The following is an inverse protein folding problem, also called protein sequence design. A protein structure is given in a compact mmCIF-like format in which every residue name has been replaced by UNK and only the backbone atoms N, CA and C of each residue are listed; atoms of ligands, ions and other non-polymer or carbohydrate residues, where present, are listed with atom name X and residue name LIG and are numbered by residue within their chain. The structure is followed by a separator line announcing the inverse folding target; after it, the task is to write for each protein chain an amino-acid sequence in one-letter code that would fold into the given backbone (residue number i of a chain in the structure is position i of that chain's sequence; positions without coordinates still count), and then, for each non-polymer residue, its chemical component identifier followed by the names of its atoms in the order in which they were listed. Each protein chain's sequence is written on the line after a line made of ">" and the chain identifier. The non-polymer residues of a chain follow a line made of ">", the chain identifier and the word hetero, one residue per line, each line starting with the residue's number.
data_IF_859586157653
#
_entry.id   IF_859586157653
#
_cell.length_a   1.000
_cell.length_b   1.000
_cell.length_c   1.000
_cell.angle_alpha   90.00
_cell.angle_beta   90.00
_cell.angle_gamma   90.00
#
_symmetry.space_group_name_H-M   'P 1'
#
loop_
_entity.id
_entity.type
_entity.pdbx_description
1 polymer ?
#
# COMPACT_ATOMS: atom_id res chain seq x y z
N UNK A 1 26.05 24.79 62.72
CA UNK A 1 25.98 26.36 62.08
C UNK A 1 25.11 25.97 60.90
N UNK A 2 23.94 25.94 61.16
CA UNK A 2 23.10 26.96 62.09
C UNK A 2 22.18 28.00 60.94
N UNK A 3 21.05 27.70 60.66
CA UNK A 3 19.96 28.67 60.90
C UNK A 3 18.88 28.69 60.00
N UNK A 4 17.73 28.43 60.50
CA UNK A 4 16.17 28.04 60.64
C UNK A 4 15.75 29.40 59.68
N UNK A 5 14.67 29.44 58.93
CA UNK A 5 13.43 30.19 58.96
C UNK A 5 12.62 29.59 58.27
N UNK A 6 11.35 29.51 59.15
CA UNK A 6 9.69 28.73 59.28
C UNK A 6 9.47 30.53 58.18
N UNK A 7 7.93 30.29 58.19
CA UNK A 7 6.59 30.86 57.59
C UNK A 7 6.54 31.13 56.37
N UNK A 8 5.48 30.46 55.69
CA UNK A 8 3.91 30.60 56.56
C UNK A 8 2.84 29.66 55.26
N UNK A 9 1.99 29.58 55.98
CA UNK A 9 0.13 28.57 55.64
C UNK A 9 0.01 29.76 55.18
N UNK A 10 -0.67 29.97 53.85
CA UNK A 10 -1.67 30.56 53.85
C UNK A 10 -2.81 29.85 53.40
N UNK A 11 -3.44 29.25 53.77
CA UNK A 11 -5.05 28.82 54.13
C UNK A 11 -6.04 29.13 52.96
N UNK A 12 -5.85 29.46 51.15
CA UNK A 12 -7.04 29.97 50.77
C UNK A 12 -8.31 29.49 51.19
N UNK A 13 -8.81 29.92 51.81
CA UNK A 13 -10.23 29.60 51.73
C UNK A 13 -10.97 29.11 50.72
N UNK A 14 -11.24 27.69 49.98
CA UNK A 14 -12.05 27.55 48.91
C UNK A 14 -13.44 28.26 48.97
N UNK A 15 -13.70 29.33 48.75
CA UNK A 15 -15.60 29.39 48.32
C UNK A 15 -15.90 28.38 47.56
N UNK A 16 -16.78 27.86 48.11
CA UNK A 16 -17.87 26.99 47.26
C UNK A 16 -18.56 27.79 46.24
N UNK A 17 -18.44 28.73 45.49
CA UNK A 17 -19.51 28.94 44.15
C UNK A 17 -20.32 27.56 43.78
N UNK A 18 -21.74 28.85 43.62
CA UNK A 18 -22.59 27.66 43.48
C UNK A 18 -22.68 27.27 42.20
N UNK A 19 -22.23 26.41 41.53
CA UNK A 19 -21.89 25.52 40.52
C UNK A 19 -22.67 25.27 39.70
N UNK A 20 -23.85 25.05 40.54
CA UNK A 20 -25.44 24.62 39.84
C UNK A 20 -26.22 25.55 39.34
N UNK A 21 -26.42 27.05 39.96
CA UNK A 21 -26.94 27.53 39.74
C UNK A 21 -26.04 28.51 38.33
N UNK A 22 -25.23 28.84 38.20
CA UNK A 22 -24.54 29.04 36.99
C UNK A 22 -24.79 28.23 35.55
N UNK A 23 -25.02 26.91 35.97
CA UNK A 23 -25.49 25.80 34.46
C UNK A 23 -26.42 26.20 34.66
N UNK A 24 -27.50 26.13 35.65
CA UNK A 24 -28.69 26.40 35.36
C UNK A 24 -29.05 27.75 34.80
N UNK A 25 -28.51 28.57 34.84
CA UNK A 25 -28.78 30.31 34.31
C UNK A 25 -28.00 29.93 32.61
N UNK A 26 -27.32 29.29 32.36
CA UNK A 26 -26.45 28.99 30.98
C UNK A 26 -27.69 28.41 29.92
N UNK A 27 -28.39 27.35 30.92
CA UNK A 27 -29.41 26.43 30.16
C UNK A 27 -30.76 27.56 29.71
N UNK A 28 -30.88 28.58 30.67
CA UNK A 28 -32.14 29.22 30.43
C UNK A 28 -31.56 30.27 29.30
N UNK A 29 -30.31 30.77 29.71
CA UNK A 29 -29.87 31.77 28.53
C UNK A 29 -30.13 31.38 27.19
N UNK A 30 -29.42 29.89 26.80
CA UNK A 30 -29.84 28.89 25.73
C UNK A 30 -31.27 28.90 25.36
N UNK A 31 -31.90 28.39 26.38
CA UNK A 31 -33.45 27.95 25.42
C UNK A 31 -33.48 30.16 24.70
N UNK A 32 -34.13 30.77 26.04
CA UNK A 32 -33.99 32.16 25.66
C UNK A 32 -34.11 32.78 24.09
N UNK A 33 -32.06 31.96 23.81
CA UNK A 33 -31.52 32.93 22.77
C UNK A 33 -32.09 32.10 21.48
N UNK A 34 -32.64 30.93 21.81
CA UNK A 34 -33.17 29.94 20.77
C UNK A 34 -34.39 30.60 20.32
N UNK A 35 -35.25 30.40 21.18
CA UNK A 35 -36.74 31.34 21.01
C UNK A 35 -36.74 32.69 20.21
N UNK A 36 -36.03 33.65 20.68
CA UNK A 36 -35.60 34.53 20.51
C UNK A 36 -35.09 34.74 18.92
N UNK A 37 -34.16 33.90 18.25
CA UNK A 37 -33.84 33.32 16.96
C UNK A 37 -35.18 32.98 16.12
N UNK A 38 -35.98 32.11 16.89
CA UNK A 38 -36.74 31.39 16.24
C UNK A 38 -37.88 32.62 15.78
N UNK A 39 -38.64 33.64 16.62
CA UNK A 39 -38.88 35.11 16.67
C UNK A 39 -38.86 35.67 15.50
N UNK A 40 -37.23 35.95 15.84
CA UNK A 40 -36.84 37.11 15.29
C UNK A 40 -36.63 36.41 13.61
N UNK A 41 -36.05 35.62 13.03
CA UNK A 41 -36.01 35.54 11.89
C UNK A 41 -36.83 35.28 10.75
N UNK A 42 -38.48 35.03 11.44
CA UNK A 42 -39.42 35.64 10.68
C UNK A 42 -39.39 37.42 10.67
N UNK A 43 -39.81 37.24 11.23
CA UNK A 43 -39.97 39.10 11.13
C UNK A 43 -38.83 39.79 10.46
N UNK A 44 -37.63 39.13 10.49
CA UNK A 44 -36.40 40.11 9.64
C UNK A 44 -36.63 39.62 8.39
N UNK A 45 -36.96 38.71 7.87
CA UNK A 45 -37.05 38.40 6.82
C UNK A 45 -38.41 38.82 5.95
N UNK A 46 -39.46 39.14 6.77
CA UNK A 46 -41.07 39.93 5.90
C UNK A 46 -41.04 41.01 5.81
N UNK A 47 -39.36 41.77 6.89
CA UNK A 47 -39.10 43.39 6.49
C UNK A 47 -38.07 43.39 5.65
N UNK A 48 -37.77 42.19 4.79
CA UNK A 48 -36.46 42.38 3.71
C UNK A 48 -34.97 42.65 4.27
N UNK A 49 -34.66 42.66 5.21
CA UNK A 49 -33.57 42.63 6.22
C UNK A 49 -32.63 41.56 5.75
N UNK A 50 -33.16 40.35 5.49
CA UNK A 50 -32.60 38.90 5.00
C UNK A 50 -32.59 38.61 3.63
N UNK A 51 -31.01 38.30 2.92
CA UNK A 51 -31.60 38.21 1.31
C UNK A 51 -32.43 37.01 1.23
N UNK A 52 -32.88 36.30 2.19
CA UNK A 52 -33.60 35.18 1.36
C UNK A 52 -35.45 35.43 2.10
N UNK A 53 -36.49 34.82 1.44
CA UNK A 53 -37.47 34.86 2.42
C UNK A 53 -38.05 33.46 2.96
N UNK A 54 -38.42 33.35 3.83
CA UNK A 54 -38.25 31.91 4.11
C UNK A 54 -40.11 31.80 4.06
N UNK A 55 -40.87 31.27 2.76
CA UNK A 55 -42.11 31.26 3.03
C UNK A 55 -42.92 30.08 4.23
N UNK A 56 -43.87 30.62 4.71
CA UNK A 56 -43.65 29.46 5.37
C UNK A 56 -44.97 28.81 4.81
N UNK A 57 -44.57 28.09 4.93
CA UNK A 57 -45.85 26.14 4.81
C UNK A 57 -46.97 26.28 5.68
N UNK A 58 -47.75 26.68 4.58
CA UNK A 58 -49.15 26.34 5.04
C UNK A 58 -49.28 25.10 5.44
N UNK A 59 -49.41 24.71 6.16
CA UNK A 59 -50.67 23.61 6.50
C UNK A 59 -51.97 23.52 5.69
N UNK A 60 -51.96 23.05 5.21
CA UNK A 60 -53.62 23.12 4.56
C UNK A 60 -54.46 21.86 5.65
N UNK A 61 -54.82 22.49 5.86
CA UNK A 61 -55.82 22.07 6.91
C UNK A 61 -56.44 21.09 5.69
N UNK A 62 -56.37 19.61 6.22
CA UNK A 62 -57.05 18.04 5.20
C UNK A 62 -58.13 18.36 5.70
N UNK A 63 -58.71 18.72 5.06
CA UNK A 63 -60.80 18.60 4.85
C UNK A 63 -60.70 16.91 4.30
N UNK A 64 -60.78 15.87 4.84
CA UNK A 64 -60.85 14.85 4.35
C UNK A 64 -62.24 14.63 3.77
N UNK A 65 -62.26 14.43 2.35
CA UNK A 65 -63.24 14.05 1.58
C UNK A 65 -62.77 12.84 0.86
N UNK A 66 -63.24 11.99 1.38
CA UNK A 66 -62.92 10.42 0.77
C UNK A 66 -62.88 10.21 -1.03
N UNK A 67 -62.32 10.62 -1.42
CA UNK A 67 -62.12 9.83 -2.35
C UNK A 67 -61.33 8.96 -2.90
N UNK A 68 -61.41 8.16 -3.83
CA UNK A 68 -60.48 6.73 -3.64
C UNK A 68 -59.41 7.31 -4.69
N UNK A 69 -58.53 6.35 -4.52
CA UNK A 69 -57.06 6.21 -5.56
C UNK A 69 -56.39 7.40 -6.31
N UNK A 70 -55.94 8.28 -5.29
CA UNK A 70 -54.63 8.81 -6.17
C UNK A 70 -53.17 7.85 -5.44
N UNK A 71 -52.91 7.07 -6.01
CA UNK A 71 -51.41 6.07 -5.63
C UNK A 71 -50.26 7.41 -5.87
N UNK A 72 -50.03 7.68 -4.55
CA UNK A 72 -48.64 8.82 -5.11
C UNK A 72 -47.54 7.79 -6.10
N UNK A 73 -47.14 7.72 -6.98
CA UNK A 73 -46.76 7.05 -7.78
C UNK A 73 -45.21 8.18 -7.12
N UNK A 74 -44.37 7.74 -6.42
CA UNK A 74 -42.87 7.69 -6.23
C UNK A 74 -42.36 6.94 -7.53
N UNK A 75 -42.68 8.32 -8.56
CA UNK A 75 -41.59 7.85 -9.79
C UNK A 75 -39.77 8.25 -9.33
N UNK A 76 -39.90 6.76 -8.70
CA UNK A 76 -38.03 6.50 -8.80
C UNK A 76 -37.87 6.67 -10.01
N UNK A 77 -37.16 7.43 -10.28
CA UNK A 77 -36.29 8.02 -11.39
C UNK A 77 -34.83 7.19 -11.48
N UNK A 78 -35.21 6.15 -11.46
CA UNK A 78 -34.07 5.21 -11.52
C UNK A 78 -33.24 6.10 -12.67
N UNK A 79 -32.08 6.97 -12.67
CA UNK A 79 -31.14 7.18 -13.54
C UNK A 79 -30.40 6.12 -13.79
N UNK A 80 -30.46 5.05 -15.10
CA UNK A 80 -29.19 4.12 -15.54
C UNK A 80 -28.17 5.30 -15.98
N UNK A 81 -27.00 4.68 -15.13
CA UNK A 81 -25.68 5.64 -15.38
C UNK A 81 -24.84 4.67 -15.95
N UNK A 82 -24.62 5.26 -17.16
CA UNK A 82 -23.71 4.23 -18.17
C UNK A 82 -23.04 4.88 -18.77
N UNK A 83 -21.66 4.94 -18.18
CA UNK A 83 -20.60 5.79 -18.54
C UNK A 83 -19.35 4.75 -18.65
N UNK A 84 -18.32 5.35 -19.11
CA UNK A 84 -16.86 4.03 -19.29
C UNK A 84 -16.32 3.81 -17.78
N UNK A 85 -16.27 4.22 -17.00
CA UNK A 85 -16.02 3.90 -15.51
C UNK A 85 -17.13 3.01 -14.92
N UNK A 86 -18.21 3.08 -15.05
CA UNK A 86 -19.17 2.29 -14.69
C UNK A 86 -19.20 0.91 -15.64
N UNK A 87 -18.46 0.80 -16.28
CA UNK A 87 -18.36 -0.47 -17.55
C UNK A 87 -17.02 -0.89 -17.47
N UNK A 88 -15.94 0.03 -17.08
CA UNK A 88 -14.90 -0.68 -16.70
C UNK A 88 -14.83 -1.33 -14.73
N UNK A 89 -15.31 -0.73 -13.86
CA UNK A 89 -16.05 -1.46 -12.58
C UNK A 89 -16.75 -2.73 -12.78
N UNK A 90 -17.51 -2.62 -13.72
CA UNK A 90 -18.72 -3.64 -14.13
C UNK A 90 -17.85 -5.03 -14.35
N UNK A 91 -16.96 -4.84 -15.13
CA UNK A 91 -15.71 -6.07 -16.13
C UNK A 91 -14.83 -6.19 -14.78
N UNK A 92 -14.67 -5.44 -13.81
CA UNK A 92 -13.47 -5.76 -13.05
C UNK A 92 -14.09 -6.34 -11.56
N UNK A 93 -14.88 -5.82 -10.97
CA UNK A 93 -15.06 -6.04 -9.67
C UNK A 93 -15.19 -7.10 -9.23
N UNK A 94 -15.92 -8.01 -9.81
CA UNK A 94 -15.68 -9.28 -9.57
C UNK A 94 -14.64 -10.44 -9.48
N UNK A 95 -13.70 -9.66 -10.52
CA UNK A 95 -12.01 -10.30 -9.72
C UNK A 95 -11.29 -9.83 -8.41
N UNK A 96 -11.77 -8.72 -8.14
CA UNK A 96 -11.26 -7.79 -6.52
C UNK A 96 -11.82 -8.39 -5.33
N UNK A 97 -11.13 -9.35 -4.73
CA UNK A 97 -10.90 -10.01 -3.42
C UNK A 97 -10.68 -9.23 -1.90
N UNK A 98 -11.22 -9.64 -0.90
CA UNK A 98 -11.00 -9.35 0.11
C UNK A 98 -9.60 -9.97 0.70
N UNK A 99 -8.69 -9.97 1.08
CA UNK A 99 -7.53 -10.88 2.18
C UNK A 99 -7.48 -11.02 3.22
N UNK A 100 -8.26 -12.06 3.98
CA UNK A 100 -7.96 -11.89 5.76
C UNK A 100 -6.78 -12.20 6.25
N UNK A 101 -5.59 -11.95 6.79
CA UNK A 101 -4.63 -12.47 7.31
C UNK A 101 -4.98 -12.53 8.95
N UNK A 102 -5.00 -13.74 9.21
CA UNK A 102 -5.06 -14.40 10.19
C UNK A 102 -4.04 -14.77 10.74
N UNK A 103 -3.53 -14.14 12.01
CA UNK A 103 -2.42 -14.37 12.87
C UNK A 103 -3.26 -15.04 14.30
N UNK A 104 -2.17 -16.05 14.87
CA UNK A 104 -2.62 -16.48 16.23
C UNK A 104 -1.62 -15.55 17.23
N UNK A 105 -2.05 -14.77 17.81
CA UNK A 105 -1.88 -14.34 19.19
C UNK A 105 -1.29 -15.22 20.10
N UNK A 106 -0.14 -15.24 20.42
CA UNK A 106 0.64 -16.06 21.24
C UNK A 106 -0.07 -17.10 22.24
N UNK A 107 -0.20 -18.15 22.71
CA UNK A 107 0.05 -18.96 23.43
C UNK A 107 -0.24 -18.67 24.86
N UNK A 108 0.85 -17.66 25.19
CA UNK A 108 0.55 -16.65 26.66
C UNK A 108 -0.42 -15.64 27.00
N UNK A 109 -1.45 -15.20 26.06
CA UNK A 109 -2.33 -14.31 26.51
C UNK A 109 -3.33 -15.04 26.69
N UNK A 110 -3.34 -15.43 28.24
CA UNK A 110 -4.54 -15.84 28.82
C UNK A 110 -5.37 -14.51 28.76
N UNK A 111 -7.00 -14.75 27.88
CA UNK A 111 -7.97 -14.39 28.04
C UNK A 111 -8.93 -15.51 27.22
N UNK A 112 -9.62 -15.71 27.75
CA UNK A 112 -10.81 -16.75 27.88
C UNK A 112 -11.27 -16.53 26.55
N UNK A 113 -11.49 -17.65 25.32
CA UNK A 113 -12.09 -17.45 24.25
C UNK A 113 -10.74 -16.40 23.40
N UNK A 114 -10.30 -17.84 22.27
CA UNK A 114 -8.83 -17.58 21.50
C UNK A 114 -9.90 -16.73 20.46
N UNK A 115 -10.48 -15.93 20.44
CA UNK A 115 -10.92 -14.89 19.01
C UNK A 115 -9.79 -14.93 18.08
N UNK A 116 -9.88 -15.80 17.25
CA UNK A 116 -8.92 -15.70 15.27
C UNK A 116 -9.26 -13.91 15.09
N UNK A 117 -8.87 -13.09 15.45
CA UNK A 117 -8.73 -11.75 15.08
C UNK A 117 -8.05 -11.37 14.21
N UNK A 118 -8.94 -11.23 12.91
CA UNK A 118 -7.68 -10.77 11.29
C UNK A 118 -6.70 -9.71 11.75
N UNK A 119 -5.44 -10.16 11.82
CA UNK A 119 -4.42 -9.10 12.22
C UNK A 119 -4.47 -7.75 11.19
N UNK A 120 -4.80 -8.76 9.92
CA UNK A 120 -4.56 -7.42 8.90
C UNK A 120 -5.67 -7.97 7.96
N UNK A 121 -5.88 -6.95 6.92
CA UNK A 121 -6.94 -6.89 5.92
C UNK A 121 -6.50 -6.09 4.59
N UNK A 122 -6.48 -6.96 3.59
CA UNK A 122 -6.15 -6.08 2.31
C UNK A 122 -7.01 -6.51 0.99
N UNK A 123 -6.43 -6.65 -0.24
CA UNK A 123 -7.24 -6.47 -1.27
C UNK A 123 -6.95 -8.14 -2.30
N UNK A 124 -6.71 -8.49 -3.09
CA UNK A 124 -6.27 -9.35 -4.09
C UNK A 124 -6.81 -8.85 -5.31
N UNK A 125 -6.31 -9.87 -6.20
CA UNK A 125 -7.13 -9.88 -7.90
C UNK A 125 -7.10 -11.05 -8.32
N UNK A 126 -8.36 -11.84 -8.43
CA UNK A 126 -7.87 -13.12 -9.23
C UNK A 126 -7.75 -13.02 -11.22
N UNK A 127 -6.70 -13.76 -11.15
CA UNK A 127 -6.16 -12.79 -12.48
C UNK A 127 -6.09 -14.23 -13.30
N UNK A 128 -6.09 -15.97 -12.65
CA UNK A 128 -6.26 -17.04 -13.42
C UNK A 128 -7.54 -17.80 -12.94
N UNK A 129 -7.52 -18.80 -13.48
CA UNK A 129 -8.39 -20.37 -13.39
C UNK A 129 -8.20 -21.21 -14.16
N UNK A 130 -7.43 -22.18 -13.20
CA UNK A 130 -7.40 -23.39 -13.78
C UNK A 130 -7.89 -24.75 -13.31
N UNK A 131 -8.78 -25.57 -13.90
CA UNK A 131 -9.29 -26.47 -13.44
C UNK A 131 -10.59 -26.21 -12.12
N UNK A 132 -9.99 -26.53 -11.40
CA UNK A 132 -11.02 -26.58 -9.78
C UNK A 132 -9.83 -25.29 -9.13
N UNK A 133 -8.83 -24.65 -9.95
CA UNK A 133 -8.27 -23.67 -9.09
C UNK A 133 -8.49 -22.33 -9.50
N UNK A 134 -8.35 -21.38 -8.45
CA UNK A 134 -8.41 -19.65 -8.96
C UNK A 134 -6.98 -19.27 -8.21
N UNK A 135 -6.38 -18.51 -9.23
CA UNK A 135 -5.10 -18.12 -8.64
C UNK A 135 -5.40 -16.48 -8.27
N UNK A 136 -4.56 -15.69 -6.76
CA UNK A 136 -5.20 -14.57 -7.02
C UNK A 136 -3.32 -13.77 -6.14
N UNK A 137 -3.26 -12.65 -7.25
CA UNK A 137 -2.32 -11.73 -7.47
C UNK A 137 -2.66 -10.81 -5.79
N UNK A 138 -1.41 -10.35 -4.93
CA UNK A 138 -1.89 -9.56 -3.73
C UNK A 138 -0.67 -8.99 -3.23
N UNK A 139 -0.71 -8.21 -2.56
CA UNK A 139 1.09 -7.55 -2.34
C UNK A 139 1.78 -8.67 -0.71
N UNK A 140 2.77 -8.80 -0.60
CA UNK A 140 3.39 -9.63 -0.12
C UNK A 140 3.03 -9.27 1.78
N UNK A 141 3.34 -7.62 2.08
CA UNK A 141 2.80 -6.87 3.22
C UNK A 141 1.25 -7.70 3.78
N UNK A 142 0.39 -7.46 2.29
CA UNK A 142 -0.67 -8.26 3.16
C UNK A 142 -1.20 -9.68 3.76
N UNK A 143 0.28 -10.40 3.19
CA UNK A 143 -0.28 -12.08 3.03
C UNK A 143 1.15 -12.27 4.35
N UNK A 144 2.10 -11.37 5.01
CA UNK A 144 3.15 -11.64 5.53
C UNK A 144 2.92 -12.08 7.34
N UNK A 145 3.60 -13.27 7.64
CA UNK A 145 3.06 -13.45 9.25
C UNK A 145 1.62 -14.56 9.59
N UNK A 146 0.83 -14.11 8.46
CA UNK A 146 0.03 -15.01 8.86
C UNK A 146 -0.13 -16.88 8.97
N UNK A 147 -0.78 -16.87 9.93
CA UNK A 147 -1.20 -18.74 10.38
C UNK A 147 -2.16 -18.86 9.12
N UNK A 148 -3.01 -18.31 8.72
CA UNK A 148 -4.20 -18.61 7.73
C UNK A 148 -4.74 -17.49 6.90
N UNK A 149 -4.81 -17.93 5.76
CA UNK A 149 -5.22 -16.89 4.51
C UNK A 149 -6.74 -17.01 4.52
N UNK A 150 -7.42 -16.70 4.29
CA UNK A 150 -8.81 -16.39 3.38
C UNK A 150 -8.69 -15.54 2.23
N UNK A 151 -9.28 -15.30 1.32
CA UNK A 151 -10.12 -14.33 0.52
C UNK A 151 -11.79 -14.81 0.61
N UNK A 152 -12.63 -13.50 0.48
CA UNK A 152 -13.47 -13.06 0.42
C UNK A 152 -13.79 -12.57 -0.56
N UNK A 153 -14.95 -12.88 -1.76
CA UNK A 153 -15.37 -12.66 -2.34
C UNK A 153 -16.40 -11.09 -2.37
N UNK A 154 -16.53 -10.83 -3.53
CA UNK A 154 -17.51 -9.66 -3.21
C UNK A 154 -18.91 -9.66 -2.48
N UNK A 155 -19.46 -10.59 -2.89
CA UNK A 155 -20.63 -11.64 -2.26
C UNK A 155 -20.32 -11.76 -0.71
N UNK A 156 -19.68 -11.74 -0.05
CA UNK A 156 -19.27 -11.97 1.41
C UNK A 156 -18.72 -13.32 1.57
N UNK A 157 -18.66 -14.22 0.41
CA UNK A 157 -18.25 -15.50 0.48
C UNK A 157 -16.92 -15.76 0.76
N UNK A 158 -16.42 -16.70 2.00
CA UNK A 158 -15.07 -16.64 2.09
C UNK A 158 -14.34 -17.85 1.58
N UNK A 159 -13.71 -18.22 1.19
CA UNK A 159 -12.91 -19.16 0.58
C UNK A 159 -11.20 -19.03 1.24
N UNK A 160 -10.64 -21.15 1.84
CA UNK A 160 -9.56 -20.57 2.80
C UNK A 160 -8.78 -19.89 1.28
N UNK A 161 -7.48 -19.85 1.38
CA UNK A 161 -6.29 -19.62 0.34
C UNK A 161 -5.15 -20.23 0.72
N UNK A 162 -4.43 -21.06 -0.31
CA UNK A 162 -3.18 -21.61 0.09
C UNK A 162 -2.24 -19.98 -0.57
N UNK A 163 -1.45 -19.52 0.31
CA UNK A 163 0.20 -19.13 -0.67
C UNK A 163 0.76 -19.68 -1.03
N UNK A 164 1.17 -19.91 -2.15
CA UNK A 164 2.39 -20.44 -3.41
C UNK A 164 3.48 -19.88 -2.97
N UNK A 165 3.66 -18.43 -3.00
CA UNK A 165 4.93 -17.69 -2.68
C UNK A 165 4.44 -16.13 -2.70
N UNK A 166 5.80 -15.42 -1.93
CA UNK A 166 5.61 -14.45 -1.75
C UNK A 166 7.24 -13.84 -2.02
N UNK A 167 7.48 -12.55 -2.58
CA UNK A 167 8.46 -11.48 -2.68
C UNK A 167 8.28 -10.40 -2.16
N UNK A 168 9.30 -10.44 -1.20
CA UNK A 168 9.70 -9.23 -0.48
C UNK A 168 9.86 -7.76 -0.83
N UNK A 169 10.99 -7.93 -1.75
CA UNK A 169 11.93 -7.05 -2.40
C UNK A 169 10.48 -6.26 -3.90
N UNK A 170 9.49 -6.99 -4.37
CA UNK A 170 8.25 -6.42 -5.24
C UNK A 170 7.05 -6.24 -4.95
N UNK A 171 7.16 -6.77 -3.49
CA UNK A 171 5.65 -6.11 -2.51
C UNK A 171 4.70 -7.70 -3.58
N UNK A 172 5.20 -8.60 -4.08
CA UNK A 172 4.08 -9.47 -4.59
C UNK A 172 3.51 -10.88 -3.71
N UNK A 173 2.40 -11.57 -3.45
CA UNK A 173 2.24 -12.26 -3.55
C UNK A 173 1.14 -13.19 -4.49
N UNK A 174 1.35 -14.47 -4.34
CA UNK A 174 0.30 -15.33 -4.76
C UNK A 174 -0.15 -16.36 -3.63
N UNK A 175 -1.64 -16.46 -4.05
CA UNK A 175 -2.38 -17.26 -3.29
C UNK A 175 -3.21 -18.06 -4.20
N UNK A 176 -3.76 -19.24 -4.03
CA UNK A 176 -4.17 -20.74 -4.30
C UNK A 176 -5.71 -20.28 -3.87
N UNK A 177 -6.58 -20.65 -4.40
CA UNK A 177 -7.84 -20.72 -3.88
C UNK A 177 -9.10 -21.93 -4.65
N UNK A 178 -10.18 -22.34 -4.28
CA UNK A 178 -10.98 -23.31 -4.77
C UNK A 178 -11.60 -22.43 -5.61
N UNK A 179 -11.82 -22.61 -7.08
CA UNK A 179 -13.00 -21.81 -7.96
C UNK A 179 -14.51 -21.70 -8.37
N UNK A 180 -14.82 -23.04 -7.12
CA UNK A 180 -16.26 -23.07 -6.94
C UNK A 180 -17.26 -21.97 -7.31
N UNK A 181 -16.54 -21.03 -6.77
CA UNK A 181 -17.29 -19.52 -6.32
C UNK A 181 -16.97 -18.83 -7.21
N UNK A 182 -16.06 -18.96 -7.85
CA UNK A 182 -15.15 -17.86 -8.69
C UNK A 182 -15.63 -17.66 -9.85
N UNK A 183 -16.92 -16.31 -10.07
CA UNK A 183 -17.44 -15.98 -11.29
C UNK A 183 -16.49 -15.27 -12.61
N UNK A 184 -15.23 -14.64 -12.08
CA UNK A 184 -14.71 -13.95 -13.06
C UNK A 184 -13.15 -13.89 -12.65
N UNK A 185 -12.50 -13.45 -13.68
CA UNK A 185 -10.82 -13.28 -13.54
C UNK A 185 -10.43 -11.69 -13.97
N UNK A 186 -9.52 -10.99 -13.78
CA UNK A 186 -9.34 -9.75 -13.87
C UNK A 186 -8.59 -10.20 -15.80
N UNK A 187 -8.88 -9.29 -16.66
CA UNK A 187 -7.85 -9.20 -17.91
C UNK A 187 -6.65 -8.37 -17.32
N UNK A 188 -5.24 -9.11 -18.13
CA UNK A 188 -4.29 -7.81 -18.08
C UNK A 188 -4.04 -6.95 -19.15
N UNK A 189 -3.97 -5.87 -18.94
CA UNK A 189 -4.03 -4.91 -19.58
C UNK A 189 -2.36 -4.83 -20.08
N UNK A 190 -1.91 -3.24 -20.42
CA UNK A 190 -0.17 -2.93 -20.86
C UNK A 190 -0.36 -2.34 -20.09
N UNK A 191 0.48 -1.86 -19.19
CA UNK A 191 1.29 -1.03 -18.48
C UNK A 191 2.26 -0.49 -19.29
N UNK A 192 3.01 -0.25 -20.34
CA UNK A 192 3.76 0.42 -20.63
C UNK A 192 2.92 1.29 -21.75
N UNK A 193 1.83 0.96 -21.91
CA UNK A 193 1.11 1.78 -23.39
C UNK A 193 0.16 3.01 -22.10
N UNK A 194 0.61 2.53 -21.63
CA UNK A 194 -0.05 4.23 -20.42
C UNK A 194 0.50 5.41 -20.83
N UNK A 195 -0.37 6.39 -20.96
CA UNK A 195 -0.10 8.07 -20.76
C UNK A 195 -0.50 8.67 -19.96
N UNK A 196 0.79 9.56 -19.23
CA UNK A 196 0.22 10.76 -18.27
C UNK A 196 -1.19 11.05 -18.87
N UNK A 197 -2.15 11.39 -17.79
CA UNK A 197 -3.16 12.13 -18.02
C UNK A 197 -4.86 10.61 -18.44
N UNK A 198 -4.56 9.79 -18.50
CA UNK A 198 -5.45 8.58 -18.86
C UNK A 198 -6.04 8.02 -17.41
N UNK A 199 -7.28 8.22 -17.40
CA UNK A 199 -8.35 7.78 -16.67
C UNK A 199 -8.46 6.06 -15.82
N UNK A 200 -7.82 6.12 -14.79
CA UNK A 200 -7.71 5.26 -14.25
C UNK A 200 -8.65 4.72 -13.10
N UNK A 201 -8.86 3.48 -12.79
CA UNK A 201 -9.43 3.39 -11.77
C UNK A 201 -9.25 1.82 -10.28
N UNK A 202 -9.09 2.94 -9.23
CA UNK A 202 -8.58 1.35 -7.70
C UNK A 202 -9.80 0.87 -7.32
N UNK A 203 -9.56 -0.22 -7.57
CA UNK A 203 -10.71 -0.96 -6.60
C UNK A 203 -9.76 -1.93 -5.14
N UNK A 204 -10.35 -1.95 -4.52
CA UNK A 204 -10.18 -2.55 -3.35
C UNK A 204 -11.27 -3.46 -2.15
N UNK A 205 -10.91 -4.48 -1.68
CA UNK A 205 -11.78 -4.72 -1.12
C UNK A 205 -12.22 -4.85 0.84
N UNK A 206 -11.81 -3.34 1.33
CA UNK A 206 -11.16 -3.56 2.25
C UNK A 206 -11.71 -3.91 3.46
N UNK A 207 -11.50 -4.25 4.35
CA UNK A 207 -12.26 -4.10 5.82
C UNK A 207 -13.32 -5.42 5.74
N UNK A 208 -13.90 -6.32 4.85
CA UNK A 208 -14.54 -7.49 4.83
C UNK A 208 -16.09 -6.47 4.39
N UNK A 209 -17.07 -7.18 4.66
CA UNK A 209 -18.19 -7.28 3.78
C UNK A 209 -18.98 -5.93 3.91
N UNK A 210 -18.09 -4.68 4.66
CA UNK A 210 -18.86 -3.72 5.48
C UNK A 210 -18.44 -2.82 3.87
N UNK A 211 -17.26 -2.58 3.42
CA UNK A 211 -16.54 -1.60 2.17
C UNK A 211 -16.29 -2.58 1.09
N UNK A 212 -16.75 -4.00 0.90
CA UNK A 212 -16.54 -4.65 -0.41
C UNK A 212 -16.65 -3.94 -0.95
N UNK A 213 -16.07 -3.77 -2.68
CA UNK A 213 -15.95 -3.18 -3.63
C UNK A 213 -16.05 -1.67 -3.48
N UNK A 214 -15.14 -1.32 -3.02
CA UNK A 214 -14.36 0.31 -2.65
C UNK A 214 -13.80 0.64 -4.14
N UNK A 215 -13.99 1.50 -4.65
CA UNK A 215 -13.50 2.24 -5.91
C UNK A 215 -13.28 3.77 -5.51
N UNK A 216 -12.34 4.02 -6.38
CA UNK A 216 -11.76 5.17 -5.99
C UNK A 216 -11.62 5.17 -7.77
N UNK A 217 -11.63 6.49 -8.58
CA UNK A 217 -10.99 6.83 -9.80
C UNK A 217 -10.25 8.25 -9.60
N UNK A 218 -9.27 8.15 -11.07
CA UNK A 218 -8.30 9.22 -10.89
C UNK A 218 -7.48 8.90 -12.15
N UNK A 219 -6.29 9.59 -12.40
CA UNK A 219 -5.27 9.65 -13.65
C UNK A 219 -4.02 8.79 -13.48
N UNK A 220 -3.20 8.81 -14.12
CA UNK A 220 -1.97 8.32 -14.67
C UNK A 220 -1.75 9.86 -13.67
N UNK A 221 -0.86 9.81 -13.09
CA UNK A 221 -0.18 11.34 -12.90
C UNK A 221 1.60 10.90 -12.49
N UNK A 222 2.01 9.83 -12.88
CA UNK A 222 3.19 9.46 -13.66
C UNK A 222 3.42 7.98 -14.25
N UNK A 223 4.60 8.28 -14.89
CA UNK A 223 5.21 6.78 -15.33
C UNK A 223 6.40 6.37 -14.90
N UNK A 224 6.92 5.31 -14.79
CA UNK A 224 8.22 4.43 -14.53
C UNK A 224 8.81 5.89 -12.96
N UNK A 225 8.03 5.96 -12.62
CA UNK A 225 8.63 6.88 -10.76
C UNK A 225 9.90 5.37 -9.95
N UNK A 226 10.48 6.06 -9.65
CA UNK A 226 11.91 5.17 -8.91
C UNK A 226 11.42 5.82 -7.50
N UNK A 227 11.18 4.87 -6.63
CA UNK A 227 10.59 4.98 -4.85
C UNK A 227 11.64 4.34 -4.15
N UNK A 228 12.48 4.94 -3.94
CA UNK A 228 13.63 3.85 -2.64
C UNK A 228 12.44 3.51 -1.82
N UNK A 229 12.79 2.15 -1.35
CA UNK A 229 12.10 1.62 -0.52
C UNK A 229 13.48 0.42 0.34
N UNK A 230 12.89 0.87 1.41
CA UNK A 230 13.76 0.18 2.91
C UNK A 230 12.87 -0.70 3.64
N UNK A 231 13.23 -1.85 3.20
CA UNK A 231 12.47 -3.12 3.33
C UNK A 231 13.03 -3.39 4.88
N UNK A 232 13.79 -3.51 6.07
CA UNK A 232 14.00 -3.85 6.88
C UNK A 232 14.01 -2.63 8.02
N UNK A 233 13.30 -1.37 7.57
CA UNK A 233 13.32 -0.75 8.38
C UNK A 233 14.40 -0.28 8.72
N UNK A 234 15.81 -0.35 8.25
CA UNK A 234 17.12 0.44 9.39
C UNK A 234 17.34 1.96 8.85
N UNK A 235 16.52 2.28 8.52
CA UNK A 235 16.54 4.12 7.77
C UNK A 235 17.77 4.03 6.70
N UNK A 236 18.07 2.78 5.48
CA UNK A 236 18.76 2.58 4.81
C UNK A 236 17.88 2.39 3.41
N UNK A 237 18.11 2.28 2.36
CA UNK A 237 17.39 1.97 0.97
C UNK A 237 18.09 0.84 0.48
N UNK A 238 17.25 0.04 0.76
CA UNK A 238 17.34 -1.69 -0.11
C UNK A 238 17.16 -1.63 -1.71
N UNK A 239 16.44 -0.90 -1.97
CA UNK A 239 15.83 -0.97 -3.45
C UNK A 239 15.20 0.36 -3.74
N UNK A 240 14.96 0.23 -4.95
CA UNK A 240 14.44 1.10 -6.32
C UNK A 240 13.27 0.71 -6.93
N UNK A 241 11.71 0.66 -6.61
CA UNK A 241 10.56 0.21 -7.39
C UNK A 241 10.61 0.94 -7.81
N UNK A 242 9.80 0.77 -9.14
CA UNK A 242 9.87 1.31 -10.62
C UNK A 242 7.94 1.08 -10.16
N UNK A 243 7.23 2.19 -9.94
CA UNK A 243 5.79 1.99 -9.98
C UNK A 243 5.13 2.86 -10.71
N UNK A 244 3.93 2.68 -11.21
CA UNK A 244 2.84 3.65 -11.38
C UNK A 244 2.02 4.94 -10.47
N UNK A 245 2.21 6.34 -10.56
CA UNK A 245 1.75 7.48 -9.84
C UNK A 245 0.19 7.26 -10.07
N UNK A 246 -0.64 7.84 -9.54
CA UNK A 246 -1.90 7.92 -9.78
C UNK A 246 -2.66 9.32 -8.33
N UNK A 247 -3.40 9.73 -8.83
CA UNK A 247 -4.46 10.55 -7.96
C UNK A 247 -5.59 9.77 -7.65
N UNK A 248 -5.96 8.39 -7.64
CA UNK A 248 -7.25 7.96 -7.09
C UNK A 248 -6.89 7.20 -6.24
N UNK A 249 -7.45 7.97 -5.12
CA UNK A 249 -6.97 7.47 -3.62
C UNK A 249 -6.72 5.71 -3.09
N UNK A 250 -5.55 6.12 -2.96
CA UNK A 250 -5.05 4.69 -2.40
C UNK A 250 -5.04 4.59 -0.56
N UNK A 251 -5.65 4.17 -0.13
CA UNK A 251 -5.89 3.98 1.42
C UNK A 251 -5.55 2.19 2.07
N UNK A 252 -5.60 2.24 3.25
CA UNK A 252 -5.54 1.12 3.98
C UNK A 252 -6.56 0.05 3.21
N UNK A 253 -6.59 -1.23 3.02
CA UNK A 253 -7.43 -1.98 2.61
C UNK A 253 -7.54 -2.10 1.07
N UNK A 254 -7.07 -1.16 0.23
CA UNK A 254 -7.19 -1.59 -1.39
C UNK A 254 -6.04 -1.79 -1.90
N UNK A 255 -4.60 -2.09 -0.68
CA UNK A 255 -3.36 -2.84 -0.76
C UNK A 255 -3.61 -4.25 -1.27
N UNK A 256 -2.79 -4.57 -2.88
CA UNK A 256 -3.19 -5.72 -3.60
C UNK A 256 -3.94 -5.94 -3.94
N UNK A 257 -4.66 -4.84 -4.46
CA UNK A 257 -6.07 -4.51 -5.81
C UNK A 257 -5.57 -4.00 -6.64
N UNK A 258 -6.85 -4.10 -7.47
CA UNK A 258 -6.66 -3.63 -8.97
C UNK A 258 -6.65 -1.79 -9.11
N UNK A 259 -5.67 -1.76 -10.02
CA UNK A 259 -5.27 -0.27 -10.42
C UNK A 259 -6.08 -1.17 -12.10
N UNK A 260 -7.31 -0.59 -12.72
CA UNK A 260 -7.55 -0.76 -13.74
C UNK A 260 -7.39 0.48 -14.89
N UNK A 261 -7.52 0.39 -16.28
CA UNK A 261 -8.07 1.50 -17.19
C UNK A 261 -9.37 1.39 -17.51
N UNK A 262 -10.03 2.34 -18.23
CA UNK A 262 -11.32 2.95 -18.91
C UNK A 262 -11.45 1.49 -19.56
N UNK A 263 -10.83 0.12 -20.00
CA UNK A 263 -11.12 -0.77 -20.71
C UNK A 263 -11.84 -1.88 -19.98
N UNK A 264 -11.65 -1.72 -18.38
CA UNK A 264 -11.77 -2.96 -17.10
C UNK A 264 -10.13 -3.58 -17.28
N UNK A 265 -9.51 -2.81 -18.04
CA UNK A 265 -8.07 -4.03 -17.84
C UNK A 265 -7.11 -3.92 -16.77
N UNK A 266 -6.87 -4.46 -15.87
CA UNK A 266 -5.76 -4.48 -14.74
C UNK A 266 -3.79 -3.86 -15.46
N UNK A 267 -4.20 -2.83 -15.04
CA UNK A 267 -2.97 -2.29 -15.20
C UNK A 267 -1.60 -2.03 -14.42
N UNK A 268 -2.32 -2.62 -13.16
CA UNK A 268 -1.21 -2.18 -12.13
C UNK A 268 -2.01 -3.21 -10.67
N UNK A 269 -0.91 -3.11 -9.70
CA UNK A 269 -0.76 -3.78 -8.38
C UNK A 269 -1.08 -2.32 -7.17
N UNK A 270 -1.96 -2.21 -6.77
CA UNK A 270 -1.67 -1.22 -5.93
C UNK A 270 -1.26 -1.37 -4.41
N UNK A 271 -0.42 -0.83 -4.34
CA UNK A 271 0.81 -1.06 -3.05
C UNK A 271 0.79 0.31 -1.83
N UNK A 272 0.21 -0.11 -0.30
CA UNK A 272 0.63 1.57 0.77
C UNK A 272 2.25 0.82 0.98
N UNK A 273 2.73 0.01 1.07
CA UNK A 273 3.63 0.11 1.61
C UNK A 273 5.43 0.37 0.67
N UNK A 274 4.92 1.07 -0.46
CA UNK A 274 5.48 1.74 -0.99
C UNK A 274 5.64 3.02 -0.96
N UNK A 275 4.27 3.60 -0.78
CA UNK A 275 3.44 4.87 0.02
C UNK A 275 4.01 5.17 0.86
N UNK A 276 4.90 4.87 2.05
CA UNK A 276 4.91 5.07 3.11
C UNK A 276 5.21 6.50 3.71
N UNK A 277 5.54 7.42 2.66
CA UNK A 277 6.27 8.77 3.17
C UNK A 277 4.68 9.59 2.18
N UNK A 278 3.76 8.69 1.49
CA UNK A 278 2.88 9.42 0.28
C UNK A 278 2.31 10.38 1.35
N UNK A 279 2.52 11.61 -0.11
CA UNK A 279 1.72 12.77 0.49
C UNK A 279 0.16 12.81 0.14
N UNK A 280 -0.93 13.20 0.60
CA UNK A 280 -2.46 13.19 0.36
C UNK A 280 -2.27 13.40 -1.25
N UNK A 281 -2.80 12.67 -1.78
CA UNK A 281 -3.19 12.84 -3.81
C UNK A 281 -1.98 12.33 -4.10
N UNK A 282 -0.90 11.10 -3.29
CA UNK A 282 -0.18 10.20 -4.23
C UNK A 282 -0.55 9.18 -4.15
N UNK A 283 -1.27 7.85 -5.04
CA UNK A 283 -1.00 6.64 -5.00
C UNK A 283 -0.03 6.10 -6.19
N UNK A 284 0.49 5.12 -5.29
CA UNK A 284 1.28 4.19 -6.09
C UNK A 284 0.72 2.61 -6.15
N UNK A 285 1.13 2.41 -7.43
CA UNK A 285 0.49 0.51 -8.17
C UNK A 285 1.99 -0.05 -8.70
N UNK A 286 2.30 -0.79 -8.55
CA UNK A 286 3.14 -1.84 -9.44
C UNK A 286 2.68 -1.95 -10.48
N UNK A 287 3.24 -1.65 -11.43
CA UNK A 287 2.96 -1.73 -13.07
C UNK A 287 2.47 -3.65 -13.35
N UNK A 288 1.72 -3.25 -14.17
CA UNK A 288 1.32 -5.13 -14.58
C UNK A 288 2.15 -5.74 -15.25
N UNK A 289 2.97 -4.94 -16.20
CA UNK A 289 3.56 -5.86 -16.90
C UNK A 289 5.35 -6.47 -16.07
N UNK A 290 5.78 -5.37 -15.48
CA UNK A 290 6.68 -5.59 -14.13
C UNK A 290 6.28 -6.75 -13.07
N UNK A 291 5.16 -6.97 -12.95
CA UNK A 291 4.54 -7.57 -11.75
C UNK A 291 4.35 -9.23 -12.23
N UNK A 292 3.65 -9.41 -13.66
CA UNK A 292 3.54 -10.95 -14.36
C UNK A 292 4.67 -11.46 -14.71
N UNK A 293 6.17 -11.27 -15.07
CA UNK A 293 6.99 -12.65 -14.95
C UNK A 293 7.45 -12.87 -13.24
N UNK A 294 6.95 -12.25 -12.46
CA UNK A 294 6.79 -12.10 -10.85
C UNK A 294 5.69 -13.50 -10.44
N UNK A 295 4.73 -13.18 -10.77
CA UNK A 295 3.46 -13.82 -10.79
C UNK A 295 3.72 -15.31 -11.45
N UNK A 296 4.09 -15.06 -12.00
CA UNK A 296 5.00 -16.74 -13.29
C UNK A 296 6.03 -17.47 -11.86
N UNK A 297 6.53 -16.85 -11.71
CA UNK A 297 7.47 -17.57 -10.79
C UNK A 297 6.95 -17.83 -9.25
N UNK A 298 6.48 -17.01 -8.94
CA UNK A 298 5.47 -17.31 -7.92
C UNK A 298 4.90 -18.34 -7.67
N UNK A 299 4.15 -18.30 -8.70
CA UNK A 299 2.69 -19.52 -9.17
C UNK A 299 3.97 -20.64 -9.36
N UNK A 300 4.77 -20.92 -10.03
CA UNK A 300 5.91 -22.03 -10.29
C UNK A 300 6.55 -22.62 -9.39
N UNK A 301 7.29 -21.65 -8.85
CA UNK A 301 8.37 -22.05 -8.03
C UNK A 301 8.48 -22.06 -6.72
N UNK A 302 7.05 -21.04 -6.04
CA UNK A 302 7.47 -20.56 -4.86
C UNK A 302 7.60 -19.25 -4.37
N UNK A 303 9.42 -19.22 -5.42
CA UNK A 303 9.95 -18.00 -5.36
C UNK A 303 10.72 -17.59 -7.00
N UNK A 304 10.52 -15.73 -6.63
CA UNK A 304 11.14 -15.66 -7.71
C UNK A 304 12.58 -15.51 -7.92
N UNK A 305 12.74 -15.76 -8.94
CA UNK A 305 14.06 -16.90 -9.75
C UNK A 305 14.78 -15.63 -9.87
N UNK A 306 15.94 -14.92 -9.28
CA UNK A 306 17.15 -14.23 -9.36
C UNK A 306 18.43 -14.75 -9.72
N UNK A 307 19.40 -13.87 -10.53
CA UNK A 307 20.74 -14.16 -10.78
C UNK A 307 21.24 -13.98 -9.28
N UNK A 308 22.11 -14.78 -9.09
CA UNK A 308 22.70 -15.02 -8.11
C UNK A 308 23.99 -14.97 -8.08
N UNK A 309 24.84 -13.96 -7.39
CA UNK A 309 26.92 -13.82 -6.99
C UNK A 309 26.83 -14.71 -5.90
N UNK A 310 26.31 -14.52 -4.57
CA UNK A 310 26.64 -14.83 -3.34
C UNK A 310 27.29 -14.00 -2.43
N UNK A 311 27.22 -12.47 -2.49
CA UNK A 311 27.55 -11.68 -1.88
C UNK A 311 26.48 -10.71 -0.65
N UNK A 312 27.01 -10.51 0.44
CA UNK A 312 26.82 -9.43 1.23
C UNK A 312 27.68 -8.48 1.04
N UNK A 313 26.39 -6.99 0.82
CA UNK A 313 27.17 -5.79 0.00
C UNK A 313 26.69 -4.69 0.39
N UNK A 314 27.60 -3.60 0.51
CA UNK A 314 27.55 -2.21 1.06
C UNK A 314 28.39 -1.38 0.34
N UNK A 315 27.21 -0.51 0.05
CA UNK A 315 27.99 1.23 -0.44
C UNK A 315 28.64 1.82 -0.05
N UNK A 316 29.55 2.16 -0.87
CA UNK A 316 31.02 3.00 -0.61
C UNK A 316 30.46 3.91 0.38
N UNK A 317 29.67 4.87 -0.31
CA UNK A 317 28.63 6.28 0.06
C UNK A 317 28.48 6.23 1.82
N UNK A 318 27.69 4.62 2.32
CA UNK A 318 27.88 4.41 3.15
C UNK A 318 28.54 4.53 4.24
N UNK A 319 30.13 4.24 3.62
CA UNK A 319 31.42 3.62 4.75
C UNK A 319 31.69 4.43 4.86
N UNK A 320 32.21 5.04 6.64
CA UNK A 320 33.37 6.35 6.60
C UNK A 320 34.45 6.12 6.04
N UNK A 321 34.64 7.67 5.46
CA UNK A 321 35.86 7.80 4.74
C UNK A 321 37.14 7.27 5.48
N UNK A 322 37.61 6.86 6.31
CA UNK A 322 38.57 6.73 6.93
C UNK A 322 38.85 4.81 6.58
N UNK A 323 37.90 4.46 6.94
CA UNK A 323 37.61 2.86 6.52
C UNK A 323 37.80 3.28 4.86
N UNK A 324 37.12 3.72 4.58
CA UNK A 324 37.10 3.72 2.64
C UNK A 324 39.11 3.79 2.59
N UNK A 325 39.65 4.68 2.97
CA UNK A 325 41.55 4.47 2.77
C UNK A 325 41.92 3.66 3.56
N UNK A 326 41.21 3.36 4.70
CA UNK A 326 42.18 2.67 5.48
C UNK A 326 42.14 1.09 5.60
N UNK A 327 40.99 0.69 5.13
CA UNK A 327 40.76 -0.73 4.89
C UNK A 327 40.36 -1.26 3.46
N UNK A 328 39.31 -0.38 2.84
CA UNK A 328 39.35 -0.63 1.36
C UNK A 328 40.43 0.12 0.25
N UNK A 329 41.27 0.75 1.06
CA UNK A 329 42.52 1.39 0.39
C UNK A 329 42.09 1.76 -1.09
N UNK A 330 40.78 2.04 -1.25
CA UNK A 330 40.05 3.17 -2.35
C UNK A 330 41.48 4.10 -2.79
N UNK A 331 41.66 4.59 -4.43
CA UNK A 331 41.92 5.99 -5.16
C UNK A 331 40.89 7.21 -4.13
N UNK A 332 41.33 8.01 -3.93
CA UNK A 332 40.93 9.22 -3.41
C UNK A 332 39.74 9.76 -4.41
N UNK A 333 40.03 9.32 -5.62
CA UNK A 333 38.85 9.74 -6.50
C UNK A 333 37.76 9.17 -6.57
N UNK A 334 37.65 7.78 -6.04
CA UNK A 334 36.95 6.94 -6.12
C UNK A 334 35.80 6.63 -4.61
N UNK A 335 35.03 6.97 -4.97
CA UNK A 335 33.62 7.85 -3.76
C UNK A 335 32.78 6.88 -3.72
N UNK A 336 32.60 6.02 -4.77
CA UNK A 336 31.59 5.42 -5.14
C UNK A 336 31.67 3.65 -5.15
N UNK A 337 30.86 2.75 -5.22
CA UNK A 337 31.06 1.36 -5.56
C UNK A 337 30.18 0.48 -4.83
N UNK A 338 30.49 -0.95 -4.88
CA UNK A 338 29.46 -1.10 -3.85
C UNK A 338 31.00 -2.23 -2.60
N UNK A 339 31.33 -1.99 -1.23
CA UNK A 339 32.40 -3.14 -1.06
C UNK A 339 31.40 -4.64 -0.37
N UNK A 340 32.53 -5.82 -0.84
CA UNK A 340 31.75 -6.34 0.10
C UNK A 340 31.98 -7.02 1.18
N UNK A 341 31.21 -7.40 1.72
CA UNK A 341 31.16 -7.00 3.79
C UNK A 341 31.22 -8.89 3.36
N UNK A 342 30.83 -9.64 2.52
CA UNK A 342 30.89 -11.28 2.70
C UNK A 342 30.86 -11.93 1.69
N UNK A 343 31.77 -12.94 0.95
CA UNK A 343 31.37 -13.58 -0.06
C UNK A 343 30.99 -15.37 0.66
N UNK A 344 30.05 -15.57 -0.03
CA UNK A 344 29.68 -16.80 0.27
C UNK A 344 30.19 -17.89 -0.26
N UNK A 345 30.88 -18.57 0.66
CA UNK A 345 31.81 -19.51 -0.27
C UNK A 345 31.30 -20.87 -1.32
N UNK A 346 31.56 -21.27 -1.92
CA UNK A 346 31.31 -21.73 -3.34
C UNK A 346 29.76 -21.13 -4.38
N UNK A 347 30.04 -19.76 -4.09
CA UNK A 347 28.95 -18.95 -4.54
C UNK A 347 30.11 -18.60 -6.05
N UNK A 348 28.69 -18.30 -6.81
CA UNK A 348 29.90 -17.60 -8.16
C UNK A 348 30.70 -16.52 -7.82
N UNK A 349 30.76 -15.82 -6.84
CA UNK A 349 31.75 -15.28 -6.72
C UNK A 349 32.76 -15.95 -6.06
N UNK A 350 32.65 -16.55 -5.04
CA UNK A 350 34.13 -17.35 -4.75
C UNK A 350 34.63 -17.71 -5.68
N UNK A 351 33.77 -18.72 -6.53
CA UNK A 351 34.39 -19.11 -7.89
C UNK A 351 35.28 -18.26 -8.91
N UNK A 352 35.00 -17.15 -8.83
CA UNK A 352 35.49 -15.88 -9.81
C UNK A 352 36.69 -15.20 -9.01
N UNK A 353 36.87 -15.84 -7.80
CA UNK A 353 38.43 -14.77 -6.88
C UNK A 353 37.91 -13.91 -6.43
N UNK A 354 36.27 -13.25 -6.49
CA UNK A 354 36.14 -12.01 -5.52
C UNK A 354 36.37 -12.40 -3.71
N UNK A 355 36.30 -11.48 -3.23
CA UNK A 355 36.47 -11.70 -1.79
C UNK A 355 36.40 -10.24 -0.70
N UNK A 356 36.30 -11.00 0.29
CA UNK A 356 35.45 -9.85 1.22
C UNK A 356 36.90 -8.24 1.08
N UNK A 357 35.93 -7.20 1.33
CA UNK A 357 37.12 -5.84 1.32
C UNK A 357 36.89 -5.49 -0.53
N UNK A 358 36.80 -6.31 -1.21
CA UNK A 358 36.73 -5.55 -2.94
C UNK A 358 35.60 -4.54 -2.80
N UNK A 359 35.65 -3.88 -4.16
CA UNK A 359 34.40 -2.71 -4.42
C UNK A 359 34.53 -2.80 -5.46
N UNK A 360 33.48 -3.08 -5.91
CA UNK A 360 32.55 -3.34 -7.45
C UNK A 360 32.52 -1.96 -7.73
N UNK A 361 33.04 -1.80 -8.97
CA UNK A 361 33.12 -0.18 -9.81
C UNK A 361 31.70 -0.34 -11.00
N UNK A 362 31.98 -1.34 -11.85
CA UNK A 362 31.70 -1.95 -12.53
C UNK A 362 31.06 -3.03 -12.82
N UNK A 363 29.89 -3.34 -14.09
CA UNK A 363 29.21 -4.36 -14.26
C UNK A 363 29.14 -4.65 -16.23
N UNK A 364 29.66 -5.65 -16.91
CA UNK A 364 29.38 -5.43 -18.04
C UNK A 364 29.49 -4.04 -18.82
N UNK A 365 30.62 -2.93 -18.33
CA UNK A 365 30.88 -1.56 -19.20
C UNK A 365 29.86 -0.61 -18.32
N UNK A 366 29.05 -0.86 -17.51
CA UNK A 366 27.92 0.32 -16.82
C UNK A 366 29.05 -0.03 -15.74
N UNK A 367 28.77 1.73 -15.12
CA UNK A 367 29.16 2.46 -13.80
C UNK A 367 28.40 1.70 -12.89
N UNK A 368 28.96 1.51 -11.70
CA UNK A 368 28.00 0.90 -10.25
C UNK A 368 28.33 2.09 -9.64
N UNK A 369 27.18 2.27 -8.60
CA UNK A 369 27.67 3.46 -7.78
C UNK A 369 27.59 3.37 -6.43
N UNK A 370 26.12 2.34 -5.95
CA UNK A 370 25.63 1.90 -5.13
C UNK A 370 25.26 0.51 -5.15
N UNK A 371 25.13 0.22 -3.81
CA UNK A 371 23.83 -1.50 -3.86
C UNK A 371 22.94 -1.63 -4.74
N UNK A 372 21.98 -0.17 -4.89
CA UNK A 372 21.04 -0.38 -6.02
C UNK A 372 21.31 -0.11 -7.80
N UNK A 373 22.61 0.35 -7.80
CA UNK A 373 22.89 0.10 -8.92
C UNK A 373 23.12 -1.51 -9.70
N UNK A 374 23.86 -1.97 -8.32
CA UNK A 374 24.58 -3.46 -8.79
C UNK A 374 22.88 -4.25 -8.85
N UNK A 375 22.20 -4.08 -7.81
CA UNK A 375 20.81 -5.18 -7.89
C UNK A 375 20.22 -4.90 -8.99
N UNK A 376 20.09 -3.53 -9.59
CA UNK A 376 19.08 -2.73 -10.79
C UNK A 376 20.08 -3.89 -11.98
N UNK A 377 21.31 -3.65 -12.22
CA UNK A 377 22.30 -4.58 -13.45
C UNK A 377 21.96 -6.11 -13.28
N UNK A 378 22.03 -6.46 -12.05
CA UNK A 378 21.55 -8.19 -12.00
C UNK A 378 20.77 -8.09 -12.21
N UNK A 379 19.45 -7.55 -11.46
CA UNK A 379 18.03 -8.17 -11.79
C UNK A 379 17.23 -7.78 -13.46
N UNK A 380 17.71 -6.55 -13.63
CA UNK A 380 17.08 -5.94 -15.19
C UNK A 380 17.55 -6.60 -16.19
N UNK A 381 19.46 -6.71 -16.46
CA UNK A 381 19.85 -6.71 -17.56
C UNK A 381 20.39 -8.70 -17.29
N UNK A 382 20.04 -9.18 -16.35
CA UNK A 382 20.90 -10.35 -16.56
C UNK A 382 19.88 -11.46 -16.23
N UNK A 383 20.58 -12.43 -16.89
CA UNK A 383 19.85 -14.14 -16.49
C UNK A 383 20.31 -14.95 -16.08
N UNK A 384 19.93 -16.05 -15.01
CA UNK A 384 20.40 -17.50 -14.55
C UNK A 384 21.31 -18.10 -15.85
N UNK A 385 22.62 -18.15 -15.42
CA UNK A 385 23.81 -19.10 -16.11
C UNK A 385 24.11 -17.84 -16.98
N UNK A 386 23.79 -16.76 -17.13
CA UNK A 386 24.83 -15.81 -17.49
C UNK A 386 26.06 -15.44 -17.31
N UNK A 387 27.03 -14.86 -17.93
CA UNK A 387 28.48 -14.70 -17.82
C UNK A 387 27.79 -12.73 -17.20
N UNK A 388 29.01 -12.41 -16.45
CA UNK A 388 29.21 -10.85 -15.84
C UNK A 388 30.55 -10.55 -15.21
N UNK A 389 30.51 -9.65 -16.46
CA UNK A 389 31.90 -8.62 -16.55
C UNK A 389 31.62 -7.81 -15.29
N UNK A 390 33.29 -8.23 -14.26
CA UNK A 390 33.17 -7.35 -12.68
C UNK A 390 34.50 -6.54 -13.07
N UNK A 391 34.45 -5.26 -12.74
CA UNK A 391 35.57 -4.03 -12.82
C UNK A 391 35.33 -4.01 -11.21
N UNK A 392 36.60 -4.10 -10.52
CA UNK A 392 36.88 -3.96 -8.86
C UNK A 392 37.98 -3.45 -8.63
N UNK A 393 37.98 -2.88 -7.50
CA UNK A 393 39.48 -2.40 -6.78
C UNK A 393 39.69 -3.84 -5.60
N UNK A 394 40.39 -3.96 -5.02
CA UNK A 394 41.11 -5.16 -4.40
C UNK A 394 42.71 -4.13 -3.96
N UNK A 395 42.93 -3.83 -2.36
CA UNK A 395 44.22 -3.17 -1.92
C UNK A 395 44.08 -2.07 -2.74
N UNK A 396 43.35 -1.59 -3.53
CA UNK A 396 43.48 -0.42 -4.17
C UNK A 396 44.25 -0.23 -5.34
N UNK A 397 43.82 -1.07 -5.79
CA UNK A 397 44.33 -1.51 -7.19
C UNK A 397 43.02 -2.30 -7.97
N UNK A 398 43.07 -1.68 -9.37
CA UNK A 398 41.44 -1.73 -10.55
C UNK A 398 42.21 -3.22 -10.87
N UNK A 399 41.00 -4.19 -10.76
CA UNK A 399 41.42 -5.67 -11.39
C UNK A 399 39.73 -5.95 -11.98
N UNK A 400 40.06 -6.84 -12.76
CA UNK A 400 38.65 -7.48 -13.81
C UNK A 400 38.61 -9.30 -13.58
N UNK A 401 37.24 -9.28 -13.56
CA UNK A 401 37.25 -11.08 -13.17
C UNK A 401 35.79 -11.30 -14.34
N UNK A 402 35.50 -12.10 -14.43
CA UNK A 402 34.27 -12.75 -15.38
C UNK A 402 33.64 -14.15 -14.00
N UNK A 403 32.01 -13.64 -13.99
CA UNK A 403 31.59 -15.04 -13.11
C UNK A 403 30.75 -15.28 -13.98
N UNK A 404 29.89 -16.36 -13.45
CA UNK A 404 28.89 -16.90 -14.41
C UNK A 404 27.46 -17.24 -13.00
N UNK A 405 26.29 -16.54 -13.52
CA UNK A 405 25.56 -16.30 -12.24
C UNK A 405 24.84 -17.39 -12.46
N UNK A 406 24.08 -17.87 -10.82
CA UNK A 406 23.97 -19.18 -10.33
C UNK A 406 22.27 -18.71 -9.89
N UNK A 407 21.45 -19.59 -9.88
CA UNK A 407 20.09 -18.93 -9.76
C UNK A 407 19.96 -19.40 -8.17
N UNK A 408 19.15 -18.07 -7.00
CA UNK A 408 19.23 -17.84 -5.69
C UNK A 408 18.85 -19.11 -5.23
N UNK A 409 19.55 -20.05 -4.74
CA UNK A 409 18.87 -21.30 -3.85
C UNK A 409 18.91 -21.15 -2.51
N UNK A 410 17.39 -20.51 -2.30
CA UNK A 410 16.64 -20.48 -0.99
C UNK A 410 17.09 -21.84 0.31
N UNK A 411 18.33 -21.45 0.93
CA UNK A 411 18.67 -22.15 2.40
C UNK A 411 17.71 -22.81 2.93
#
# INVERSE_FOLDING_TARGET
>A
MGYYDDHSQNRFKEQKGNRGGVFLASIVGAILGAILVIVAIPALSNNGILPYQIEPTQDSAVKSTTDKNQEIIQKQVAYDVNTNTTKAVEKAADAVVGINNIQSTSFWSESEGGSEEAAGTGSGVIYKMAGNKAYVVSNHHVVEGATKLEVSLIDGTKIPAKLLGSDVWTDLAVLEVDADKVKKVAEFGDSDSLKMGEPVIAIGNPLGATFSGSVTQGIISGLKRTIPVDINQDGLVDWNAEVLQTDAAINPGNSGGALINIAGQLVGINSMKIAQNAVEGIGLSIPINSARPIIDDLEKFGTVKRPYMGVDLKSVTEIPAYYQEEALKLPREVNYGVALRQVVPNSPAAQAGLQELDVIVEMDGDKINDVIDLRKHLYQKKKIGEQLEIKYYREGKLKQTTLRLAGETTQ
#
